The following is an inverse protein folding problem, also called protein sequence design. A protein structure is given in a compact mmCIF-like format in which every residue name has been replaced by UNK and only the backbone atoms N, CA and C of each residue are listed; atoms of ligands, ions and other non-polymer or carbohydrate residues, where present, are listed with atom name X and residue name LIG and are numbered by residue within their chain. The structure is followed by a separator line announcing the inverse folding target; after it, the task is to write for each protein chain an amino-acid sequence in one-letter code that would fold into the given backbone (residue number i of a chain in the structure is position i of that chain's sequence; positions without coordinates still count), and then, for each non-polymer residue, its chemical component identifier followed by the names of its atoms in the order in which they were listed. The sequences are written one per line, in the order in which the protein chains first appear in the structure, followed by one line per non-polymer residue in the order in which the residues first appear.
data_IF_280732339480
#
_entry.id   IF_280732339480
#
_cell.length_a   1.000
_cell.length_b   1.000
_cell.length_c   1.000
_cell.angle_alpha   90.00
_cell.angle_beta   90.00
_cell.angle_gamma   90.00
#
_symmetry.space_group_name_H-M   'P 1'
#
loop_
_entity.id
_entity.type
_entity.pdbx_description
1 polymer ?
#
# COMPACT_ATOMS: atom_id res chain seq x y z
N UNK A 1 -54.97 -7.00 -6.86
CA UNK A 1 -54.06 -6.79 -7.96
C UNK A 1 -53.18 -5.81 -8.39
N UNK A 2 -52.97 -5.09 -7.40
CA UNK A 2 -51.95 -3.76 -7.47
C UNK A 2 -50.30 -3.69 -6.24
N UNK A 3 -50.48 -5.43 -5.98
CA UNK A 3 -48.83 -5.61 -5.28
C UNK A 3 -46.99 -5.52 -6.39
N UNK A 4 -47.54 -5.93 -7.64
CA UNK A 4 -46.61 -6.30 -7.93
C UNK A 4 -46.12 -4.75 -9.10
N UNK A 5 -46.04 -3.63 -8.38
CA UNK A 5 -45.97 -2.07 -9.47
C UNK A 5 -45.13 -1.26 -8.46
N UNK A 6 -44.37 -1.58 -7.48
CA UNK A 6 -43.66 -0.93 -6.07
C UNK A 6 -41.91 -1.55 -6.48
N UNK A 7 -41.92 -2.59 -6.84
CA UNK A 7 -40.79 -3.66 -6.41
C UNK A 7 -39.72 -3.29 -8.03
N UNK A 8 -40.22 -2.05 -8.59
CA UNK A 8 -39.64 -1.91 -10.20
C UNK A 8 -38.83 -0.39 -9.80
N UNK A 9 -39.37 0.26 -8.77
CA UNK A 9 -38.31 1.56 -8.64
C UNK A 9 -37.28 1.88 -7.74
N UNK A 10 -37.06 0.24 -6.73
CA UNK A 10 -36.00 0.56 -6.30
C UNK A 10 -34.52 -0.62 -6.08
N UNK A 11 -35.26 -0.64 -7.52
CA UNK A 11 -33.76 -1.68 -7.85
C UNK A 11 -32.75 -0.15 -8.44
N UNK A 12 -32.09 0.56 -7.09
CA UNK A 12 -30.72 0.80 -6.69
C UNK A 12 -29.57 -0.12 -7.54
N UNK A 13 -29.04 0.68 -8.98
CA UNK A 13 -28.52 -0.41 -9.61
C UNK A 13 -27.53 -0.49 -8.27
N UNK A 14 -27.10 -1.90 -7.83
CA UNK A 14 -25.40 -1.77 -6.87
C UNK A 14 -24.44 -1.52 -7.79
N UNK A 15 -23.24 -0.23 -7.04
CA UNK A 15 -22.51 0.61 -7.91
C UNK A 15 -21.74 -0.81 -8.71
N UNK A 16 -21.44 -1.30 -9.64
CA UNK A 16 -20.68 -2.44 -10.30
C UNK A 16 -19.88 -2.83 -9.15
N UNK A 17 -20.09 -4.25 -8.26
CA UNK A 17 -18.22 -4.65 -7.50
C UNK A 17 -17.63 -4.43 -8.04
N UNK A 18 -16.43 -3.70 -7.26
CA UNK A 18 -15.15 -3.82 -7.58
C UNK A 18 -15.15 -5.27 -7.88
N UNK A 19 -14.36 -5.26 -9.20
CA UNK A 19 -14.12 -6.45 -9.58
C UNK A 19 -12.97 -6.95 -8.69
N UNK A 20 -12.96 -8.28 -8.44
CA UNK A 20 -12.18 -8.52 -7.59
C UNK A 20 -10.81 -8.97 -8.80
N UNK A 21 -9.67 -8.16 -8.53
CA UNK A 21 -8.54 -8.03 -9.23
C UNK A 21 -7.74 -8.88 -7.84
N UNK A 22 -7.99 -10.63 -8.45
CA UNK A 22 -6.69 -11.01 -7.67
C UNK A 22 -5.17 -10.69 -8.40
N UNK A 23 -4.15 -10.79 -7.72
CA UNK A 23 -2.73 -10.26 -7.78
C UNK A 23 -2.10 -11.57 -8.67
N UNK A 24 -1.97 -11.03 -9.93
CA UNK A 24 -1.01 -12.26 -10.62
C UNK A 24 0.48 -12.60 -10.23
N UNK A 25 0.12 -13.75 -9.44
CA UNK A 25 1.43 -14.43 -8.93
C UNK A 25 2.60 -14.87 -9.94
N UNK A 26 3.68 -14.71 -10.22
CA UNK A 26 4.39 -15.50 -11.33
C UNK A 26 5.94 -16.30 -10.03
N UNK A 27 6.32 -17.25 -10.46
CA UNK A 27 6.45 -18.31 -9.38
C UNK A 27 8.22 -17.49 -9.73
N UNK A 28 9.46 -17.81 -8.65
CA UNK A 28 10.87 -17.66 -9.03
C UNK A 28 11.48 -17.74 -9.90
N UNK A 29 10.84 -19.32 -10.49
CA UNK A 29 11.57 -19.94 -11.75
C UNK A 29 11.24 -19.08 -12.85
N UNK A 30 10.39 -18.33 -12.88
CA UNK A 30 9.77 -17.04 -14.12
C UNK A 30 10.37 -15.88 -14.13
N UNK A 31 10.45 -15.55 -13.04
CA UNK A 31 11.03 -13.66 -12.86
C UNK A 31 12.16 -13.75 -12.51
N UNK A 32 12.99 -14.84 -12.04
CA UNK A 32 14.66 -14.89 -11.87
C UNK A 32 15.09 -14.00 -10.78
N UNK A 33 14.50 -13.13 -10.01
CA UNK A 33 15.10 -12.28 -9.12
C UNK A 33 15.10 -13.58 -7.86
N UNK A 34 16.67 -12.91 -7.67
CA UNK A 34 17.12 -13.92 -6.19
C UNK A 34 17.50 -13.47 -5.28
N UNK A 35 16.96 -14.10 -3.77
CA UNK A 35 17.54 -13.23 -2.58
C UNK A 35 18.55 -12.48 -2.31
N UNK A 36 19.84 -12.44 -3.17
CA UNK A 36 21.17 -12.04 -2.90
C UNK A 36 21.30 -10.63 -4.14
N UNK A 37 20.24 -10.52 -4.65
CA UNK A 37 20.21 -9.71 -5.67
C UNK A 37 19.27 -8.54 -4.93
N UNK A 38 18.92 -8.77 -3.72
CA UNK A 38 18.08 -7.87 -3.08
C UNK A 38 19.04 -7.61 -1.90
N UNK A 39 18.90 -6.73 -1.18
CA UNK A 39 19.13 -5.53 0.14
C UNK A 39 19.31 -6.83 1.42
N UNK A 40 20.11 -6.94 2.06
CA UNK A 40 20.34 -7.71 3.24
C UNK A 40 19.24 -6.85 4.30
N UNK A 41 19.48 -5.62 4.51
CA UNK A 41 18.21 -4.77 5.37
C UNK A 41 17.07 -5.05 4.78
N UNK A 42 16.63 -4.82 3.36
CA UNK A 42 15.20 -4.79 2.84
C UNK A 42 14.74 -6.79 2.88
N UNK A 43 14.78 -7.52 2.99
CA UNK A 43 15.05 -9.26 3.63
C UNK A 43 14.75 -9.10 4.61
N UNK A 44 16.00 -8.13 5.76
CA UNK A 44 15.59 -8.29 7.26
C UNK A 44 14.29 -7.76 7.94
N UNK A 45 14.10 -6.71 6.95
CA UNK A 45 12.59 -5.87 7.33
C UNK A 45 11.02 -6.59 6.98
N UNK A 46 11.35 -6.71 5.86
CA UNK A 46 10.22 -7.94 5.33
C UNK A 46 10.04 -8.81 5.88
N UNK A 47 10.87 -9.54 6.26
CA UNK A 47 11.18 -11.12 6.86
C UNK A 47 10.80 -10.61 8.87
N UNK A 48 10.90 -9.49 9.72
CA UNK A 48 10.46 -9.07 10.45
C UNK A 48 9.29 -8.42 10.83
N UNK A 49 8.18 -7.90 9.81
CA UNK A 49 7.34 -7.76 9.72
C UNK A 49 6.44 -8.95 9.38
N UNK A 50 6.74 -9.53 8.78
CA UNK A 50 5.93 -10.73 8.55
C UNK A 50 5.83 -11.36 9.50
N UNK A 51 7.32 -11.65 10.28
CA UNK A 51 7.04 -12.27 11.58
C UNK A 51 6.34 -12.24 12.72
N UNK A 52 6.00 -11.33 12.57
CA UNK A 52 4.88 -9.92 13.52
C UNK A 52 3.49 -10.02 12.72
N UNK A 53 3.60 -11.05 11.77
CA UNK A 53 1.91 -11.14 11.41
C UNK A 53 1.13 -10.49 10.22
N UNK A 54 2.24 -9.53 9.60
CA UNK A 54 1.83 -8.54 8.85
C UNK A 54 2.64 -8.86 7.09
N UNK A 55 1.32 -8.81 5.93
CA UNK A 55 2.06 -8.57 4.99
C UNK A 55 3.20 -7.35 4.61
N UNK A 56 4.03 -7.91 3.96
CA UNK A 56 4.87 -7.14 3.82
C UNK A 56 5.78 -7.51 2.44
N UNK A 57 6.57 -6.69 1.40
CA UNK A 57 6.66 -6.85 0.25
C UNK A 57 7.44 -5.67 0.07
N UNK A 58 8.77 -6.58 -0.97
CA UNK A 58 9.58 -5.24 -1.59
C UNK A 58 8.82 -4.58 -2.94
N UNK A 59 8.69 -3.55 -2.71
CA UNK A 59 7.73 -2.76 -3.88
C UNK A 59 8.73 -2.34 -5.27
N UNK A 60 7.87 -2.27 -6.28
CA UNK A 60 8.00 -0.93 -7.24
C UNK A 60 9.43 -0.84 -7.85
N UNK A 61 10.40 0.44 -7.59
CA UNK A 61 11.79 0.56 -8.43
C UNK A 61 12.59 -0.32 -8.68
N UNK A 62 12.45 -1.21 -7.19
CA UNK A 62 12.99 -2.51 -6.77
C UNK A 62 13.34 -3.58 -7.87
N UNK A 63 12.08 -3.75 -8.11
CA UNK A 63 11.15 -5.11 -8.58
C UNK A 63 11.46 -4.82 -9.90
N UNK A 64 11.23 -3.29 -10.55
CA UNK A 64 11.32 -3.14 -11.98
C UNK A 64 12.75 -3.31 -11.76
N UNK A 65 13.59 -2.86 -11.59
CA UNK A 65 15.52 -2.59 -11.83
C UNK A 65 15.84 -4.11 -11.91
N UNK A 66 15.13 -5.15 -11.10
CA UNK A 66 15.77 -6.50 -10.83
C UNK A 66 15.28 -6.91 -11.95
N UNK A 67 14.07 -6.80 -12.44
CA UNK A 67 13.45 -7.74 -13.85
C UNK A 67 14.19 -7.24 -14.94
N UNK A 68 14.74 -5.73 -14.95
CA UNK A 68 15.38 -5.04 -15.97
C UNK A 68 17.26 -5.84 -16.29
N UNK A 69 17.66 -6.36 -15.09
CA UNK A 69 18.85 -7.42 -14.64
C UNK A 69 19.91 -5.86 -13.85
N UNK A 70 19.30 -4.80 -13.82
CA UNK A 70 19.72 -3.63 -12.84
C UNK A 70 19.90 -4.00 -11.51
N UNK A 71 21.07 -2.89 -11.07
CA UNK A 71 21.06 -2.98 -9.85
C UNK A 71 20.23 -1.62 -9.07
N UNK A 72 18.77 -2.04 -7.72
CA UNK A 72 18.20 -1.07 -7.81
C UNK A 72 19.34 0.10 -7.05
N UNK A 73 19.06 1.29 -6.92
CA UNK A 73 19.20 2.13 -5.85
C UNK A 73 18.91 2.04 -5.01
N UNK A 74 17.31 2.33 -4.71
CA UNK A 74 17.07 2.09 -3.35
C UNK A 74 16.03 1.03 -2.95
N UNK A 75 15.98 0.45 -2.17
CA UNK A 75 14.84 -0.38 -1.53
C UNK A 75 13.50 0.40 -0.97
N UNK A 76 12.06 -0.30 -1.07
CA UNK A 76 10.92 0.21 -0.49
C UNK A 76 10.41 -0.96 -0.08
N UNK A 77 9.49 -0.77 0.80
CA UNK A 77 8.88 -2.11 1.65
C UNK A 77 7.18 -1.33 1.82
N UNK A 78 6.32 -2.47 1.19
CA UNK A 78 5.06 -1.99 1.38
C UNK A 78 4.11 -3.45 2.27
N UNK A 79 3.75 -2.76 3.72
CA UNK A 79 2.79 -3.69 4.00
C UNK A 79 1.55 -3.14 4.55
N UNK A 80 0.78 -3.83 5.12
CA UNK A 80 -0.85 -3.69 6.13
C UNK A 80 0.01 -3.20 7.32
N UNK A 81 0.94 -2.93 8.24
CA UNK A 81 1.25 -2.70 9.49
C UNK A 81 0.69 -1.15 9.10
N UNK A 82 0.64 0.23 10.14
CA UNK A 82 0.31 0.92 10.07
C UNK A 82 1.78 1.47 10.09
N UNK A 83 2.20 3.24 10.55
CA UNK A 83 2.99 3.55 10.63
C UNK A 83 3.75 3.39 11.97
N UNK A 84 2.73 3.22 12.94
CA UNK A 84 3.00 3.04 14.13
C UNK A 84 3.55 1.91 14.71
N UNK A 85 2.92 0.77 13.81
CA UNK A 85 2.91 -0.88 14.31
C UNK A 85 4.43 -0.90 13.55
N UNK A 86 4.44 -0.03 12.82
CA UNK A 86 6.18 -0.22 12.43
C UNK A 86 7.24 0.37 12.96
N UNK A 87 6.79 0.99 13.53
CA UNK A 87 7.82 2.40 14.16
C UNK A 87 8.14 1.54 15.21
N UNK A 88 7.12 0.80 16.03
CA UNK A 88 7.23 -0.23 17.54
C UNK A 88 7.74 -0.95 17.34
N UNK A 89 7.90 -1.99 16.18
CA UNK A 89 8.87 -3.31 15.99
C UNK A 89 9.73 -3.19 15.65
N UNK A 90 10.57 -1.88 14.53
CA UNK A 90 12.26 -1.93 14.67
C UNK A 90 12.55 -0.13 15.52
N UNK A 91 13.06 -0.61 16.67
CA UNK A 91 14.00 0.64 17.28
C UNK A 91 14.39 1.18 16.51
N UNK A 92 15.35 1.25 15.61
CA UNK A 92 15.83 2.26 14.68
C UNK A 92 15.17 2.55 13.72
N UNK A 93 14.43 3.30 14.02
CA UNK A 93 13.06 3.56 12.86
C UNK A 93 12.66 5.43 13.01
N UNK A 94 11.85 5.80 12.22
CA UNK A 94 11.31 7.22 12.22
C UNK A 94 10.40 7.50 11.72
N UNK A 95 9.64 7.97 11.45
CA UNK A 95 7.88 7.90 11.08
C UNK A 95 8.50 9.50 10.10
N UNK A 96 8.88 9.67 8.83
CA UNK A 96 8.50 10.38 8.36
C UNK A 96 7.06 11.00 7.23
N UNK A 97 7.22 12.27 6.89
CA UNK A 97 6.19 12.66 5.88
C UNK A 97 4.46 13.28 7.17
N UNK A 98 3.65 14.43 6.75
CA UNK A 98 2.76 14.54 7.03
C UNK A 98 1.73 14.18 6.31
N UNK A 99 2.23 14.09 4.85
CA UNK A 99 1.29 14.12 3.72
C UNK A 99 0.92 12.48 3.41
N UNK A 100 2.00 11.71 3.29
CA UNK A 100 1.93 10.05 3.51
C UNK A 100 2.88 9.97 4.50
N UNK A 101 2.41 9.47 5.34
CA UNK A 101 3.38 8.75 6.57
C UNK A 101 4.23 7.31 6.15
N UNK A 102 5.36 7.37 5.97
CA UNK A 102 6.15 6.81 5.71
C UNK A 102 7.02 6.66 6.95
N UNK A 103 7.62 5.06 6.97
CA UNK A 103 8.62 4.72 7.95
C UNK A 103 10.06 4.77 7.67
N UNK A 104 10.87 5.09 7.81
CA UNK A 104 12.61 5.22 7.36
C UNK A 104 13.08 4.25 8.44
N UNK A 105 13.34 2.76 8.17
CA UNK A 105 13.82 1.80 9.28
C UNK A 105 15.18 1.94 8.48
N UNK A 106 16.22 1.79 9.90
CA UNK A 106 17.75 1.99 9.75
C UNK A 106 18.64 0.83 10.05
N UNK A 107 18.95 0.37 8.73
CA UNK A 107 19.75 -1.06 9.16
C UNK A 107 21.56 -0.60 8.68
N UNK A 108 22.42 0.37 9.62
CA UNK A 108 23.68 0.91 9.57
C UNK A 108 23.54 1.94 8.49
N UNK A 109 24.33 2.13 7.38
CA UNK A 109 24.11 3.40 6.30
C UNK A 109 23.09 3.44 6.01
N UNK A 110 22.28 1.51 5.56
CA UNK A 110 21.09 1.68 4.41
C UNK A 110 19.82 2.16 5.29
N UNK A 111 19.18 3.18 4.42
CA UNK A 111 17.62 3.63 5.11
C UNK A 111 16.36 2.33 4.33
N UNK A 112 15.71 2.08 4.23
CA UNK A 112 14.55 1.24 3.88
C UNK A 112 13.36 2.02 4.12
N UNK A 113 12.80 2.45 3.13
CA UNK A 113 11.34 3.12 3.15
C UNK A 113 10.19 1.97 3.74
N UNK A 114 9.44 2.28 4.77
CA UNK A 114 8.91 1.39 4.59
C UNK A 114 7.03 1.87 4.37
N UNK A 115 6.30 1.67 3.32
CA UNK A 115 4.95 2.49 2.87
C UNK A 115 3.92 1.43 4.13
N UNK A 116 2.61 1.63 4.18
CA UNK A 116 1.58 1.36 4.85
C UNK A 116 0.53 0.86 3.14
N UNK A 117 0.34 0.13 2.90
CA UNK A 117 -1.01 -0.09 1.44
C UNK A 117 -2.01 1.51 1.48
N UNK A 118 -2.10 1.69 0.57
CA UNK A 118 -3.16 2.97 0.72
C UNK A 118 -4.65 2.22 0.01
N UNK A 119 -5.33 2.48 0.92
CA UNK A 119 -7.30 2.42 0.78
C UNK A 119 -7.79 3.34 -0.13
N UNK A 120 -8.83 3.08 -0.68
CA UNK A 120 -9.53 4.08 -1.41
C UNK A 120 -9.97 5.32 -0.56
N UNK A 121 -10.17 6.44 -1.50
CA UNK A 121 -10.41 7.99 -1.06
C UNK A 121 -11.32 7.71 0.03
N UNK A 122 -11.49 8.09 1.26
CA UNK A 122 -12.30 8.46 1.60
C UNK A 122 -13.59 8.07 1.67
N UNK A 123 -14.69 8.11 1.35
CA UNK A 123 -16.54 8.84 0.75
C UNK A 123 -16.68 9.79 2.57
N UNK A 124 -17.57 10.77 1.86
CA UNK A 124 -18.45 11.49 2.25
C UNK A 124 -19.03 10.71 3.76
N UNK A 125 -19.08 9.16 3.32
CA UNK A 125 -19.68 8.54 4.50
C UNK A 125 -19.09 8.12 5.65
N UNK A 126 -18.22 8.08 5.05
CA UNK A 126 -16.76 7.48 6.33
C UNK A 126 -16.92 8.80 7.48
N UNK A 127 -17.48 9.82 7.82
CA UNK A 127 -17.40 11.15 8.44
C UNK A 127 -17.76 10.86 9.75
N UNK A 128 -18.42 9.56 10.65
CA UNK A 128 -18.60 9.73 11.81
C UNK A 128 -17.73 9.07 12.76
N UNK A 129 -16.28 8.82 12.35
CA UNK A 129 -15.41 8.14 13.69
C UNK A 129 -14.39 9.43 13.75
N UNK A 130 -13.73 9.83 14.77
CA UNK A 130 -12.85 10.85 15.23
C UNK A 130 -11.34 10.43 14.55
N UNK A 131 -11.27 9.02 14.27
CA UNK A 131 -9.70 8.71 14.18
C UNK A 131 -10.19 8.74 12.32
N UNK A 132 -11.16 8.88 11.84
CA UNK A 132 -11.26 9.38 10.18
C UNK A 132 -10.49 10.62 10.06
N UNK A 133 -11.62 11.30 10.74
CA UNK A 133 -11.35 12.65 10.59
C UNK A 133 -9.92 13.50 10.63
N UNK A 134 -9.00 12.23 11.15
CA UNK A 134 -7.45 12.45 11.24
C UNK A 134 -6.90 12.44 9.95
N UNK A 135 -7.00 11.24 9.57
CA UNK A 135 -6.62 10.13 8.21
C UNK A 135 -7.23 10.81 7.00
N UNK A 136 -7.77 12.20 6.52
CA UNK A 136 -8.39 12.86 5.91
C UNK A 136 -7.56 12.93 4.22
N UNK A 137 -8.46 12.44 3.52
CA UNK A 137 -7.72 12.80 2.05
C UNK A 137 -8.14 14.22 1.80
N UNK A 138 -6.93 15.25 2.60
CA UNK A 138 -7.48 16.33 1.92
C UNK A 138 -6.62 16.93 0.74
N UNK A 139 -7.49 17.56 -0.10
CA UNK A 139 -6.97 18.41 -1.38
C UNK A 139 -6.87 20.21 -1.16
N UNK A 140 -5.66 20.13 -1.29
CA UNK A 140 -5.82 21.78 -1.99
C UNK A 140 -7.04 22.41 -3.13
N UNK A 141 -7.23 23.82 -2.74
CA UNK A 141 -8.51 24.11 -3.89
C UNK A 141 -7.48 24.36 -5.48
N UNK A 142 -6.50 24.23 -5.33
CA UNK A 142 -5.70 23.81 -6.78
C UNK A 142 -5.34 21.96 -7.05
N UNK A 143 -6.02 21.32 -6.45
CA UNK A 143 -6.36 20.16 -6.50
C UNK A 143 -4.94 19.36 -6.29
N UNK A 144 -4.27 19.88 -5.18
CA UNK A 144 -2.79 18.99 -4.44
C UNK A 144 -3.63 18.60 -3.65
N UNK A 145 -2.64 17.35 -3.10
CA UNK A 145 -3.43 16.54 -1.78
C UNK A 145 -1.94 17.09 -0.76
N UNK A 146 -2.96 17.24 -0.03
CA UNK A 146 -2.10 18.07 1.57
C UNK A 146 -2.37 16.88 2.14
N UNK A 147 -3.14 15.25 2.43
CA UNK A 147 -2.80 14.28 2.95
C UNK A 147 -3.64 13.43 2.89
N UNK A 148 -3.36 11.93 2.61
CA UNK A 148 -3.64 10.74 2.76
C UNK A 148 -3.32 9.38 3.13
N UNK A 149 -3.90 9.70 4.16
CA UNK A 149 -3.56 8.37 5.30
C UNK A 149 -4.57 7.44 5.33
N UNK A 150 -5.06 7.11 4.47
CA UNK A 150 -6.43 5.73 4.47
C UNK A 150 -5.67 4.85 4.30
N UNK A 151 -6.05 3.52 5.00
CA UNK A 151 -5.18 2.38 4.74
C UNK A 151 -6.06 1.62 4.52
N UNK A 152 -5.09 0.30 3.42
CA UNK A 152 -6.05 -0.73 2.82
C UNK A 152 -5.10 -1.47 2.54
N UNK A 153 -6.21 -2.83 1.47
CA UNK A 153 -5.34 -4.30 0.64
C UNK A 153 -4.44 -3.72 -0.02
N UNK A 154 -3.53 -4.63 -0.33
CA UNK A 154 -2.65 -4.70 -0.84
C UNK A 154 -2.73 -4.44 -2.52
N UNK A 155 -4.04 -4.84 -3.15
CA UNK A 155 -4.71 -4.42 -4.12
C UNK A 155 -5.23 -2.76 -4.57
N UNK A 156 -5.81 -2.69 -3.60
CA UNK A 156 -5.87 -0.59 -3.42
C UNK A 156 -4.98 -0.53 -3.82
N UNK A 157 -3.58 -0.42 -2.87
CA UNK A 157 -2.51 0.03 -2.94
C UNK A 157 -1.77 0.06 -4.55
N UNK A 158 -2.07 -1.16 -5.18
CA UNK A 158 -1.83 -1.47 -6.57
C UNK A 158 -2.64 -0.69 -7.35
N UNK A 159 -3.50 -0.87 -7.49
CA UNK A 159 -4.72 0.35 -8.62
C UNK A 159 -4.23 1.72 -8.37
N UNK A 160 -3.56 2.41 -6.96
CA UNK A 160 -3.29 4.05 -6.66
C UNK A 160 -2.01 4.09 -7.55
N UNK A 161 -1.33 3.04 -7.83
CA UNK A 161 0.45 3.37 -8.12
C UNK A 161 0.47 4.04 -9.26
N UNK A 162 0.69 5.24 -9.93
CA UNK A 162 0.80 5.75 -11.26
C UNK A 162 1.27 5.26 -12.67
N UNK A 163 2.00 4.42 -11.99
CA UNK A 163 2.41 3.70 -13.36
C UNK A 163 2.43 2.16 -12.79
N UNK A 164 1.96 0.79 -13.68
CA UNK A 164 2.06 -0.32 -13.62
C UNK A 164 3.06 -1.30 -13.38
N UNK A 165 4.07 -0.65 -14.05
CA UNK A 165 5.67 -0.88 -13.92
C UNK A 165 6.08 -0.68 -12.25
N UNK A 166 5.66 -0.03 -11.76
CA UNK A 166 5.67 0.57 -10.29
C UNK A 166 4.97 -0.45 -9.70
N UNK A 167 3.76 -1.03 -9.84
CA UNK A 167 2.99 -1.33 -8.99
C UNK A 167 2.91 -3.31 -8.83
N UNK A 168 4.43 -3.47 -8.66
CA UNK A 168 5.41 -4.96 -9.01
C UNK A 168 5.42 -4.89 -7.19
N UNK A 169 4.68 -6.15 -6.81
CA UNK A 169 5.45 -6.36 -5.24
C UNK A 169 6.17 -7.68 -5.41
#
# INVERSE_FOLDING_TARGET
MIRKFISKVFSKSRPAAAQHVEPRIIPEKKHGIRHNQISSCAIKVTAELQRAGHAAFVVGGAVRDLLLDKAPKDYDVATDATPEQVHALFRRSRIIGRRFRLVHVMCGPETIEVSTFRGPAASAEDEDEEDFRKARHATSENGRILRDNVFGSQVEDALRRDFTVNALF
#
